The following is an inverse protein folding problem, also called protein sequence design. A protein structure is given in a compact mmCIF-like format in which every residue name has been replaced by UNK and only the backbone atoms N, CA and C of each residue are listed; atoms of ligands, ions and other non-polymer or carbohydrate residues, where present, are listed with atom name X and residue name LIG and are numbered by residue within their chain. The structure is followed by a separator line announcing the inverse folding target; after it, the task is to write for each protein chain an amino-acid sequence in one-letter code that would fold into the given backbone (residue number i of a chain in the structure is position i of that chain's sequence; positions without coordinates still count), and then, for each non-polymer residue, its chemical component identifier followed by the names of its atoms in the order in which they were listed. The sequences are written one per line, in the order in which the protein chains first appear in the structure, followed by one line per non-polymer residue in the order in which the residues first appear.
data_IF_669165954917
#
_entry.id   IF_669165954917
#
_cell.length_a   1.000
_cell.length_b   1.000
_cell.length_c   1.000
_cell.angle_alpha   90.00
_cell.angle_beta   90.00
_cell.angle_gamma   90.00
#
_symmetry.space_group_name_H-M   'P 1'
#
loop_
_entity.id
_entity.type
_entity.pdbx_description
1 polymer ?
#
# COMPACT_ATOMS: atom_id res chain seq x y z
N UNK A 1 -71.27 -51.64 -10.01
CA UNK A 1 -70.94 -51.15 -8.66
C UNK A 1 -68.89 -50.66 -8.90
N UNK A 2 -68.95 -49.55 -9.82
CA UNK A 2 -67.08 -49.78 -10.28
C UNK A 2 -66.56 -49.04 -8.93
N UNK A 3 -65.86 -49.84 -8.02
CA UNK A 3 -64.58 -48.93 -7.47
C UNK A 3 -63.43 -48.24 -7.89
N UNK A 4 -63.42 -46.92 -8.43
CA UNK A 4 -62.31 -46.35 -8.69
C UNK A 4 -60.81 -46.44 -7.62
N UNK A 5 -60.06 -47.03 -8.39
CA UNK A 5 -58.85 -46.53 -7.78
C UNK A 5 -57.47 -46.01 -8.17
N UNK A 6 -57.85 -44.40 -6.73
CA UNK A 6 -57.10 -43.16 -7.36
C UNK A 6 -56.04 -43.67 -7.18
N UNK A 7 -54.79 -43.47 -8.25
CA UNK A 7 -53.26 -43.99 -8.32
C UNK A 7 -52.85 -42.36 -7.74
N UNK A 8 -51.94 -42.19 -6.76
CA UNK A 8 -51.22 -41.33 -6.14
C UNK A 8 -50.11 -41.28 -6.69
N UNK A 9 -49.59 -40.69 -7.64
CA UNK A 9 -48.09 -40.27 -8.52
C UNK A 9 -47.36 -39.48 -7.18
N UNK A 10 -46.30 -39.74 -6.64
CA UNK A 10 -45.33 -39.29 -5.87
C UNK A 10 -44.88 -38.69 -6.73
N UNK A 11 -44.40 -37.30 -6.86
CA UNK A 11 -43.13 -37.33 -7.95
C UNK A 11 -42.19 -36.84 -6.43
N UNK A 12 -40.99 -37.46 -6.87
CA UNK A 12 -39.86 -37.34 -5.75
C UNK A 12 -38.86 -36.28 -6.73
N UNK A 13 -38.84 -34.84 -6.00
CA UNK A 13 -38.43 -33.89 -6.52
C UNK A 13 -36.71 -34.07 -6.52
N UNK A 14 -35.86 -35.08 -6.83
CA UNK A 14 -34.43 -35.10 -6.72
C UNK A 14 -33.66 -33.86 -6.68
N UNK A 15 -34.00 -32.97 -5.29
CA UNK A 15 -32.62 -31.64 -5.44
C UNK A 15 -31.50 -31.94 -6.04
N UNK A 16 -30.76 -32.41 -6.85
CA UNK A 16 -29.52 -32.53 -7.05
C UNK A 16 -28.76 -31.19 -6.21
N UNK A 17 -28.13 -31.14 -5.36
CA UNK A 17 -27.61 -30.26 -4.74
C UNK A 17 -26.07 -30.28 -5.33
N UNK A 18 -25.85 -28.94 -6.53
CA UNK A 18 -24.82 -29.01 -6.67
C UNK A 18 -23.75 -28.75 -5.76
N UNK A 19 -23.44 -29.81 -5.19
CA UNK A 19 -21.83 -29.67 -4.29
C UNK A 19 -20.54 -29.23 -5.26
N UNK A 20 -20.41 -27.85 -4.90
CA UNK A 20 -18.94 -27.78 -5.80
C UNK A 20 -18.12 -28.22 -4.90
N UNK A 21 -17.32 -29.33 -5.88
CA UNK A 21 -16.20 -29.71 -5.12
C UNK A 21 -15.36 -28.61 -5.07
N UNK A 22 -14.72 -29.08 -3.83
CA UNK A 22 -13.96 -28.17 -3.18
C UNK A 22 -13.14 -28.03 -4.06
N UNK A 23 -12.73 -27.10 -4.57
CA UNK A 23 -11.41 -26.79 -5.65
C UNK A 23 -9.98 -27.53 -4.69
N UNK A 24 -9.26 -28.55 -5.66
CA UNK A 24 -8.17 -28.92 -5.27
C UNK A 24 -7.24 -28.16 -5.32
N UNK A 25 -7.22 -26.90 -4.40
CA UNK A 25 -5.83 -26.21 -5.08
C UNK A 25 -5.04 -27.01 -4.00
N UNK A 26 -3.62 -27.44 -4.51
CA UNK A 26 -2.46 -28.14 -4.51
C UNK A 26 -2.19 -27.40 -3.28
N UNK A 27 -1.96 -27.84 -2.17
CA UNK A 27 -1.15 -27.57 -0.99
C UNK A 27 -0.57 -26.79 -0.60
N UNK A 28 0.95 -26.98 -2.04
CA UNK A 28 1.93 -25.57 -1.61
C UNK A 28 1.48 -24.09 -2.21
N UNK A 29 0.17 -24.56 -2.89
CA UNK A 29 -0.58 -22.71 -3.27
C UNK A 29 -1.04 -22.13 -2.45
N UNK A 30 -1.43 -23.04 -1.13
CA UNK A 30 -2.05 -22.45 0.01
C UNK A 30 -0.78 -21.73 0.84
N UNK A 31 0.23 -22.35 1.05
CA UNK A 31 1.56 -21.72 1.96
C UNK A 31 2.64 -20.70 0.68
N UNK A 32 2.54 -19.88 1.94
CA UNK A 32 3.03 -18.45 1.25
C UNK A 32 4.57 -19.35 0.87
N UNK A 33 5.24 -18.48 -0.19
CA UNK A 33 6.62 -18.94 -0.85
C UNK A 33 7.61 -18.86 0.59
N UNK A 34 7.37 -18.26 0.81
CA UNK A 34 8.57 -17.50 2.00
C UNK A 34 7.63 -16.56 2.76
N UNK A 35 8.49 -16.44 3.76
CA UNK A 35 7.82 -15.49 4.68
C UNK A 35 8.71 -14.24 4.36
N UNK A 36 7.53 -13.30 5.01
CA UNK A 36 7.42 -11.84 4.95
C UNK A 36 9.05 -11.43 5.12
N UNK A 37 10.14 -10.71 4.50
CA UNK A 37 11.13 -10.16 5.11
C UNK A 37 11.30 -8.62 4.59
N UNK A 38 12.23 -7.80 5.71
CA UNK A 38 11.69 -6.54 4.65
C UNK A 38 12.87 -5.92 3.88
N UNK A 39 13.62 -6.89 3.81
CA UNK A 39 14.72 -6.87 2.98
C UNK A 39 14.10 -7.21 1.08
N UNK A 40 12.61 -7.85 1.29
CA UNK A 40 12.15 -7.94 -0.06
C UNK A 40 11.45 -6.81 -0.35
N UNK A 41 10.88 -6.24 0.56
CA UNK A 41 10.53 -4.76 0.97
C UNK A 41 10.78 -4.12 -0.30
N UNK A 42 12.09 -3.75 0.29
CA UNK A 42 13.38 -3.09 0.21
C UNK A 42 13.44 -3.17 -1.23
N UNK A 43 14.17 -4.62 -1.71
CA UNK A 43 14.08 -5.01 -2.87
C UNK A 43 13.88 -4.74 -3.82
N UNK A 44 12.20 -4.76 -3.64
CA UNK A 44 11.03 -4.76 -4.71
C UNK A 44 10.91 -2.97 -5.00
N UNK A 45 10.60 -2.47 -3.80
CA UNK A 45 10.60 -0.86 -3.83
C UNK A 45 11.45 -0.29 -4.88
N UNK A 46 12.78 -0.74 -4.26
CA UNK A 46 14.00 -0.33 -5.02
C UNK A 46 14.11 -0.77 -6.84
N UNK A 47 13.76 -1.97 -7.27
CA UNK A 47 13.23 -2.64 -8.28
C UNK A 47 12.40 -1.55 -9.41
N UNK A 48 11.40 -1.23 -8.63
CA UNK A 48 10.59 -0.44 -9.42
C UNK A 48 10.94 0.82 -9.58
N UNK A 49 11.40 1.44 -8.21
CA UNK A 49 12.49 2.90 -8.64
C UNK A 49 13.44 2.80 -9.59
N UNK A 50 14.12 1.85 -9.93
CA UNK A 50 15.42 1.76 -10.87
C UNK A 50 14.42 1.56 -12.86
N UNK A 51 13.06 0.56 -12.58
CA UNK A 51 11.74 0.39 -13.72
C UNK A 51 11.25 2.08 -14.31
N UNK A 52 11.96 2.88 -12.94
CA UNK A 52 10.81 4.75 -13.36
C UNK A 52 12.29 5.23 -14.11
N UNK A 53 13.72 4.81 -14.05
CA UNK A 53 14.57 5.62 -14.38
C UNK A 53 15.44 6.00 -13.20
N UNK A 54 15.38 5.61 -11.88
CA UNK A 54 16.27 6.06 -10.99
C UNK A 54 15.77 7.56 -10.16
N UNK A 55 14.64 7.95 -10.26
CA UNK A 55 14.48 9.33 -10.38
C UNK A 55 14.23 9.60 -9.19
N UNK A 56 14.96 10.91 -8.42
CA UNK A 56 15.27 11.24 -7.13
C UNK A 56 13.92 12.67 -7.32
N UNK A 57 13.63 12.83 -5.79
CA UNK A 57 12.46 13.94 -5.46
C UNK A 57 13.33 15.08 -5.16
N UNK A 58 13.78 15.71 -6.38
CA UNK A 58 14.12 17.11 -5.64
C UNK A 58 13.30 18.27 -6.00
N UNK A 59 12.13 18.01 -5.51
CA UNK A 59 11.29 19.10 -5.21
C UNK A 59 11.80 20.49 -4.16
N UNK A 60 12.13 21.24 -4.78
CA UNK A 60 11.97 22.15 -4.23
C UNK A 60 10.58 23.32 -3.73
N UNK A 61 10.86 23.94 -2.68
CA UNK A 61 9.56 24.71 -2.36
C UNK A 61 9.25 25.70 -3.25
N UNK A 62 9.69 26.07 -4.23
CA UNK A 62 9.74 27.39 -5.15
C UNK A 62 9.76 26.06 -6.43
N UNK A 63 8.85 26.16 -7.47
CA UNK A 63 8.75 26.22 -8.79
C UNK A 63 8.76 24.98 -9.49
N UNK A 64 7.64 23.95 -8.76
CA UNK A 64 7.72 22.92 -9.91
C UNK A 64 6.65 23.37 -10.98
N UNK A 65 7.63 23.29 -12.38
CA UNK A 65 6.62 22.93 -13.54
C UNK A 65 6.08 21.78 -13.99
N UNK A 66 4.61 21.41 -14.05
CA UNK A 66 4.36 20.06 -14.51
C UNK A 66 4.66 19.90 -15.33
N UNK A 67 5.39 18.60 -16.01
CA UNK A 67 5.75 17.98 -17.05
C UNK A 67 4.31 17.86 -17.89
N UNK A 68 4.74 18.38 -19.44
CA UNK A 68 3.66 17.57 -19.90
C UNK A 68 3.27 16.72 -20.22
N UNK A 69 1.61 16.80 -19.94
CA UNK A 69 0.75 15.55 -19.67
C UNK A 69 1.32 14.18 -20.57
N UNK A 70 1.89 14.38 -21.91
CA UNK A 70 2.59 13.62 -22.63
C UNK A 70 3.82 13.04 -22.14
N UNK A 71 4.27 13.62 -21.32
CA UNK A 71 5.64 12.99 -20.70
C UNK A 71 5.54 12.53 -19.53
N UNK A 72 4.44 12.31 -18.64
CA UNK A 72 4.37 11.70 -17.06
C UNK A 72 4.68 10.46 -17.34
N UNK A 73 5.61 10.04 -16.72
CA UNK A 73 6.31 8.62 -16.76
C UNK A 73 4.74 7.78 -16.29
N UNK A 74 3.91 7.85 -15.85
CA UNK A 74 2.91 6.77 -15.57
C UNK A 74 1.93 6.55 -16.49
N UNK A 75 2.40 7.34 -17.79
CA UNK A 75 1.58 6.84 -18.94
C UNK A 75 2.73 6.62 -20.35
N UNK A 76 4.12 6.45 -19.75
CA UNK A 76 4.52 5.79 -20.71
C UNK A 76 4.87 4.39 -20.92
N UNK A 77 4.99 3.91 -22.54
CA UNK A 77 4.68 2.60 -22.46
C UNK A 77 5.71 1.75 -21.99
N UNK A 78 5.22 0.70 -20.77
CA UNK A 78 5.84 -0.30 -20.53
C UNK A 78 5.41 0.58 -18.58
N UNK A 79 5.42 1.54 -18.42
CA UNK A 79 5.37 2.04 -17.11
C UNK A 79 3.99 2.13 -16.69
N UNK A 80 2.82 2.50 -17.71
CA UNK A 80 1.33 2.48 -17.53
C UNK A 80 1.04 1.02 -17.12
N UNK A 81 1.72 -0.10 -17.99
CA UNK A 81 1.10 -1.36 -17.10
C UNK A 81 1.68 -1.28 -16.14
N UNK A 82 2.56 -1.22 -15.79
CA UNK A 82 3.32 -1.32 -13.74
C UNK A 82 2.33 -0.92 -13.00
N UNK A 83 1.93 0.32 -13.52
CA UNK A 83 1.02 1.24 -12.42
C UNK A 83 -0.19 0.36 -12.41
N UNK A 84 -1.11 -0.03 -13.43
CA UNK A 84 -2.06 -1.25 -13.40
C UNK A 84 -1.90 -2.32 -12.23
N UNK A 85 -0.59 -2.80 -12.35
CA UNK A 85 -0.22 -3.93 -11.87
C UNK A 85 -0.01 -3.55 -10.19
N UNK A 86 -0.03 -2.30 -9.74
CA UNK A 86 0.25 -2.10 -8.56
C UNK A 86 -1.47 -1.62 -7.82
N UNK A 87 -2.78 -1.56 -8.65
CA UNK A 87 -3.64 -1.24 -8.91
C UNK A 87 -4.38 -2.58 -8.36
N UNK A 88 -4.09 -3.85 -9.60
CA UNK A 88 -4.74 -4.95 -9.61
C UNK A 88 -4.14 -5.78 -8.23
N UNK A 89 -2.91 -5.84 -7.88
CA UNK A 89 -2.29 -6.55 -6.74
C UNK A 89 -2.22 -5.96 -5.69
N UNK A 90 -1.98 -4.82 -5.37
CA UNK A 90 -2.14 -3.95 -4.20
C UNK A 90 -3.65 -3.89 -3.33
N UNK A 91 -4.47 -4.66 -4.10
CA UNK A 91 -5.92 -4.29 -3.55
C UNK A 91 -6.48 -5.75 -2.71
N UNK A 92 -7.39 -5.60 -1.90
CA UNK A 92 -8.00 -7.18 -1.73
C UNK A 92 -8.82 -7.57 -3.02
N UNK A 93 -8.81 -9.04 -3.09
CA UNK A 93 -9.33 -9.22 -4.62
C UNK A 93 -11.00 -9.17 -4.41
N UNK A 94 -11.85 -9.05 -3.12
CA UNK A 94 -12.99 -8.95 -3.33
C UNK A 94 -13.33 -7.23 -3.60
N UNK A 95 -12.62 -6.57 -2.98
CA UNK A 95 -12.45 -5.26 -3.03
C UNK A 95 -12.16 -4.64 -4.75
N UNK A 96 -11.74 -5.76 -4.95
CA UNK A 96 -10.93 -5.16 -6.11
C UNK A 96 -11.48 -4.58 -7.47
N UNK A 97 -11.84 -3.51 -7.60
CA UNK A 97 -12.64 -2.55 -8.84
C UNK A 97 -12.24 -2.72 -10.10
N UNK A 98 -11.00 -2.94 -10.18
CA UNK A 98 -10.32 -3.21 -11.32
C UNK A 98 -9.08 -2.65 -11.32
N UNK A 99 -7.96 -2.87 -12.55
CA UNK A 99 -6.97 -2.45 -12.28
C UNK A 99 -6.64 -0.76 -13.26
N UNK A 100 -6.75 0.39 -12.65
CA UNK A 100 -6.60 1.60 -12.74
C UNK A 100 -5.24 1.70 -13.35
N UNK A 101 -4.74 2.16 -14.24
CA UNK A 101 -3.55 3.04 -14.45
C UNK A 101 -3.50 4.29 -14.96
N UNK A 102 -2.11 4.79 -15.13
CA UNK A 102 -1.85 6.38 -15.55
C UNK A 102 -2.25 6.23 -16.69
N UNK A 103 -2.93 5.66 -17.53
CA UNK A 103 -3.37 5.64 -18.77
C UNK A 103 -4.69 5.51 -19.17
N UNK A 104 -5.07 4.32 -18.74
CA UNK A 104 -6.13 3.53 -18.65
C UNK A 104 -7.23 3.61 -17.34
N UNK A 105 -8.35 3.13 -17.48
CA UNK A 105 -9.15 2.92 -16.56
C UNK A 105 -9.47 1.39 -16.79
N UNK A 106 -10.10 0.71 -15.98
CA UNK A 106 -10.17 -0.73 -15.80
C UNK A 106 -10.32 -1.72 -16.84
N UNK A 107 -11.38 -0.55 -17.64
CA UNK A 107 -12.17 -1.32 -18.74
C UNK A 107 -11.04 -1.23 -20.00
N UNK A 108 -10.04 -0.81 -19.70
CA UNK A 108 -8.76 -0.82 -21.29
C UNK A 108 -9.06 0.52 -22.05
N UNK A 109 -10.21 1.78 -21.34
CA UNK A 109 -10.45 3.06 -21.87
C UNK A 109 -9.43 3.84 -21.42
N UNK A 110 -8.68 4.84 -22.67
CA UNK A 110 -7.95 6.00 -22.34
C UNK A 110 -8.25 6.62 -22.07
N UNK A 111 -8.54 7.14 -20.11
CA UNK A 111 -8.82 8.32 -19.71
C UNK A 111 -7.95 9.75 -20.18
N UNK A 112 -8.73 10.67 -20.15
CA UNK A 112 -7.73 11.91 -20.43
C UNK A 112 -7.22 12.34 -18.95
N UNK A 113 -6.20 13.44 -19.14
CA UNK A 113 -5.31 13.74 -18.38
C UNK A 113 -5.83 14.41 -17.26
N UNK A 114 -6.95 15.19 -17.44
CA UNK A 114 -8.09 15.56 -16.23
C UNK A 114 -8.18 14.75 -15.46
N UNK A 115 -8.69 13.48 -15.83
CA UNK A 115 -8.95 12.29 -14.03
C UNK A 115 -7.57 11.67 -13.58
N UNK A 116 -6.76 12.20 -13.99
CA UNK A 116 -5.10 11.49 -13.12
C UNK A 116 -5.15 11.22 -11.66
N UNK A 117 -5.65 12.98 -11.22
CA UNK A 117 -5.54 12.70 -9.54
C UNK A 117 -6.47 12.22 -9.35
N UNK A 118 -7.30 11.55 -9.85
CA UNK A 118 -9.02 10.65 -9.59
C UNK A 118 -8.02 9.32 -9.00
N UNK A 119 -7.25 9.04 -9.90
CA UNK A 119 -6.91 7.55 -9.81
C UNK A 119 -4.96 7.81 -9.05
N UNK A 120 -4.96 8.33 -8.12
CA UNK A 120 -3.77 8.20 -7.22
C UNK A 120 -3.19 7.14 -6.83
N UNK A 121 -1.93 6.64 -7.14
CA UNK A 121 -1.49 4.69 -7.23
C UNK A 121 -0.55 4.69 -5.80
N UNK A 122 -0.25 6.05 -5.10
CA UNK A 122 0.65 5.90 -4.37
C UNK A 122 0.29 4.75 -2.83
N UNK A 123 -1.07 4.69 -2.62
CA UNK A 123 -1.05 3.27 -1.46
C UNK A 123 -1.40 2.18 -2.36
N UNK A 124 -1.84 2.28 -3.35
CA UNK A 124 -1.83 0.69 -4.61
C UNK A 124 -0.20 0.33 -4.66
N UNK A 125 0.81 1.04 -5.20
CA UNK A 125 2.19 0.57 -5.23
C UNK A 125 2.18 0.16 -3.52
N UNK A 126 2.42 0.78 -2.72
CA UNK A 126 2.80 0.26 -0.60
C UNK A 126 2.14 -1.13 -0.73
N UNK A 127 0.78 -1.23 -1.18
CA UNK A 127 0.35 -2.48 -1.48
C UNK A 127 0.71 -3.60 -1.71
N UNK A 128 0.80 -3.09 -3.48
CA UNK A 128 1.45 -3.99 -4.17
C UNK A 128 2.85 -4.85 -3.76
N UNK A 129 4.18 -3.64 -2.88
CA UNK A 129 5.07 -3.93 -2.35
C UNK A 129 5.00 -4.72 -1.19
N UNK A 130 4.05 -4.59 -0.44
CA UNK A 130 3.53 -5.56 0.56
C UNK A 130 3.24 -6.78 0.33
N UNK A 131 2.76 -7.26 -0.85
CA UNK A 131 2.24 -8.16 -1.22
C UNK A 131 2.96 -8.99 -1.76
N UNK A 132 3.79 -8.59 -2.74
CA UNK A 132 4.61 -8.77 -3.32
C UNK A 132 5.97 -9.36 -2.84
N UNK A 133 6.73 -9.00 -1.71
CA UNK A 133 7.30 -9.10 -0.42
C UNK A 133 6.78 -10.30 0.30
N UNK A 134 5.63 -10.91 0.61
CA UNK A 134 5.04 -11.84 1.07
C UNK A 134 3.77 -11.47 2.04
N UNK A 135 3.84 -10.52 2.65
CA UNK A 135 3.14 -9.82 3.40
C UNK A 135 1.59 -10.92 4.18
N UNK A 136 1.37 -12.00 3.29
CA UNK A 136 0.25 -12.26 3.45
C UNK A 136 -1.21 -11.83 3.82
N UNK A 137 -2.46 -12.00 4.31
CA UNK A 137 -3.44 -11.36 4.44
C UNK A 137 -3.98 -10.78 5.64
N UNK A 138 -2.50 -10.65 6.71
CA UNK A 138 -2.66 -9.66 7.91
C UNK A 138 -2.20 -8.28 6.82
N UNK A 139 -2.02 -8.40 6.17
CA UNK A 139 -1.68 -6.41 5.81
C UNK A 139 -3.12 -5.89 5.21
N UNK A 140 -3.52 -5.25 5.45
CA UNK A 140 -4.80 -4.39 5.43
C UNK A 140 -4.68 -4.00 3.76
N UNK A 141 -4.14 -4.38 2.80
CA UNK A 141 -3.92 -4.18 1.40
C UNK A 141 -5.41 -3.15 0.94
N UNK A 142 -4.79 -1.81 0.50
CA UNK A 142 -5.60 -0.54 -0.13
C UNK A 142 -5.33 0.00 -0.62
N UNK A 143 -5.88 0.59 -1.93
CA UNK A 143 -5.79 2.14 -2.38
C UNK A 143 -5.71 3.31 -1.50
N UNK A 144 -5.83 3.11 -0.67
CA UNK A 144 -5.93 4.34 0.53
C UNK A 144 -5.14 4.23 1.84
N UNK A 145 -3.98 5.26 1.56
CA UNK A 145 -3.27 5.02 3.00
C UNK A 145 -3.87 5.18 4.36
N UNK A 146 -4.76 6.11 4.34
CA UNK A 146 -5.53 6.36 5.96
C UNK A 146 -6.34 4.09 6.08
N UNK A 147 -6.38 3.45 5.57
CA UNK A 147 -6.67 2.14 5.89
C UNK A 147 -5.97 1.76 6.40
N UNK A 148 -4.83 1.65 6.44
CA UNK A 148 -3.36 0.53 7.00
C UNK A 148 -2.96 1.59 8.23
N UNK A 149 -2.96 2.95 8.11
CA UNK A 149 -2.41 3.88 9.04
C UNK A 149 -3.31 3.93 9.94
N UNK A 150 -4.55 4.09 9.55
CA UNK A 150 -5.60 4.46 10.54
C UNK A 150 -5.54 2.69 11.39
N UNK A 151 -6.09 1.41 11.48
CA UNK A 151 -5.58 0.34 11.68
C UNK A 151 -4.39 0.01 12.32
N UNK A 152 -2.85 -0.05 12.12
CA UNK A 152 -1.77 0.64 12.88
C UNK A 152 -2.10 1.39 14.41
N UNK A 153 -2.92 2.54 14.03
CA UNK A 153 -3.15 3.72 15.25
C UNK A 153 -3.74 3.10 16.38
N UNK A 154 -4.98 2.43 15.50
CA UNK A 154 -6.27 1.75 16.50
C UNK A 154 -5.72 0.54 17.14
N UNK A 155 -4.43 0.12 16.78
CA UNK A 155 -3.95 -1.26 17.17
C UNK A 155 -4.78 -2.93 17.17
N UNK A 156 -5.23 -2.35 15.31
CA UNK A 156 -6.50 -3.25 14.63
C UNK A 156 -5.05 -4.30 13.85
N UNK A 157 -3.83 -3.72 13.77
CA UNK A 157 -3.23 -4.83 12.91
C UNK A 157 -2.00 -5.60 13.36
N UNK A 158 -2.26 -7.03 13.33
CA UNK A 158 -0.67 -7.65 13.87
C UNK A 158 0.35 -7.63 13.80
N UNK A 159 0.91 -6.51 12.31
CA UNK A 159 2.13 -6.46 11.54
C UNK A 159 1.87 -4.94 11.40
N UNK A 160 1.54 -3.80 11.53
CA UNK A 160 2.16 -2.25 11.62
C UNK A 160 1.56 -1.88 13.32
N UNK A 161 2.46 -1.28 13.71
CA UNK A 161 2.38 -0.10 14.34
C UNK A 161 2.54 1.31 14.20
N UNK A 162 1.36 1.87 14.57
CA UNK A 162 1.69 3.65 14.44
C UNK A 162 2.65 3.91 15.84
N UNK A 163 3.84 4.75 15.32
CA UNK A 163 5.02 5.52 16.08
C UNK A 163 4.73 6.57 16.00
N UNK A 164 4.93 7.57 17.05
CA UNK A 164 4.81 9.08 16.81
C UNK A 164 6.38 9.32 15.98
N UNK A 165 6.71 10.16 15.27
CA UNK A 165 7.72 10.36 14.10
C UNK A 165 8.93 11.13 15.22
N UNK A 166 8.64 12.23 16.37
CA UNK A 166 9.65 12.35 17.25
C UNK A 166 10.47 11.47 18.08
N UNK A 167 9.30 10.24 18.37
CA UNK A 167 9.61 9.40 19.32
C UNK A 167 10.28 8.05 18.98
N UNK A 168 10.09 7.37 17.42
CA UNK A 168 10.71 6.66 17.16
C UNK A 168 11.27 6.28 15.52
N UNK A 169 12.95 6.28 15.63
CA UNK A 169 13.82 6.09 14.46
C UNK A 169 13.34 5.37 13.65
N UNK A 170 12.58 5.75 12.02
CA UNK A 170 12.21 4.49 11.30
C UNK A 170 13.41 3.44 10.95
N UNK A 171 12.95 2.45 10.78
CA UNK A 171 13.99 1.11 10.63
C UNK A 171 13.82 0.67 9.06
N UNK A 172 14.78 -0.07 8.37
CA UNK A 172 14.96 -0.14 6.86
C UNK A 172 13.76 -0.90 6.72
N UNK A 173 12.98 -0.96 5.65
CA UNK A 173 11.36 -1.65 5.34
C UNK A 173 10.35 -1.36 6.56
N UNK A 174 10.41 0.32 7.20
CA UNK A 174 9.40 0.80 7.89
C UNK A 174 8.58 1.58 6.80
N UNK A 175 7.32 1.95 6.79
CA UNK A 175 6.38 2.96 6.09
C UNK A 175 6.87 4.12 6.80
N UNK A 176 7.06 5.54 6.22
CA UNK A 176 6.72 6.87 6.87
C UNK A 176 5.50 7.49 5.87
N UNK A 177 5.01 8.25 6.94
CA UNK A 177 3.65 8.37 5.94
C UNK A 177 3.24 10.26 6.49
N UNK A 178 2.69 10.93 5.28
CA UNK A 178 2.41 11.78 5.61
C UNK A 178 0.60 11.97 5.29
N UNK A 179 0.42 13.22 5.59
CA UNK A 179 -1.37 14.33 4.56
C UNK A 179 -0.65 15.08 3.16
N UNK A 180 -1.80 14.94 2.66
CA UNK A 180 -2.17 15.34 1.36
C UNK A 180 -2.86 16.47 1.39
N UNK A 181 -3.22 17.65 0.33
CA UNK A 181 -3.88 18.58 0.17
C UNK A 181 -4.49 19.26 1.71
N UNK A 182 -6.20 18.85 1.46
CA UNK A 182 -7.22 19.05 3.32
C UNK A 182 -6.63 18.20 4.54
N UNK A 183 -5.20 16.97 3.98
CA UNK A 183 -4.70 16.54 5.46
C UNK A 183 -3.58 16.47 5.17
N UNK A 184 -2.64 17.92 4.62
CA UNK A 184 -1.72 17.95 4.97
C UNK A 184 -1.19 18.51 6.56
N UNK A 185 -2.12 19.38 7.21
CA UNK A 185 -2.22 19.36 8.80
C UNK A 185 -2.14 18.20 9.69
N UNK A 186 -2.36 17.07 9.25
CA UNK A 186 -2.74 16.13 10.16
C UNK A 186 -1.26 15.76 10.96
N UNK A 187 -1.66 15.37 12.15
CA UNK A 187 -0.98 15.40 13.30
C UNK A 187 -0.99 13.93 14.11
N UNK A 188 0.42 13.10 14.37
CA UNK A 188 0.17 11.86 14.63
C UNK A 188 -1.11 11.65 15.92
N UNK A 189 -1.27 13.22 16.73
CA UNK A 189 -1.93 13.11 17.57
C UNK A 189 -3.65 12.59 17.30
N UNK A 190 -4.02 12.72 16.13
CA UNK A 190 -5.21 12.92 15.07
C UNK A 190 -5.88 11.45 14.73
N UNK A 191 -4.66 10.55 14.71
CA UNK A 191 -4.96 9.37 14.98
C UNK A 191 -5.21 8.41 15.56
N UNK A 192 -6.04 7.31 15.81
CA UNK A 192 -6.80 7.42 14.59
C UNK A 192 -8.19 7.97 13.68
N UNK A 193 -8.17 8.40 12.73
CA UNK A 193 -9.11 9.52 11.98
C UNK A 193 -10.33 8.37 11.76
N UNK A 194 -11.90 8.85 12.25
CA UNK A 194 -12.91 8.42 11.73
C UNK A 194 -13.17 8.70 10.25
N UNK A 195 -12.56 8.99 9.03
CA UNK A 195 -12.83 9.51 7.97
C UNK A 195 -11.18 8.88 7.10
N UNK A 196 -11.62 8.83 5.79
CA UNK A 196 -10.50 8.77 4.52
C UNK A 196 -9.91 9.91 4.40
N UNK A 197 -8.65 9.93 4.22
CA UNK A 197 -8.03 11.16 3.92
C UNK A 197 -6.92 11.03 2.95
N UNK A 198 -6.33 12.19 2.56
CA UNK A 198 -5.74 12.12 0.92
C UNK A 198 -4.17 11.89 1.27
N UNK A 199 -3.40 10.61 1.23
CA UNK A 199 -2.09 10.86 2.13
C UNK A 199 -0.89 10.28 1.06
N UNK A 200 0.22 10.20 1.38
CA UNK A 200 1.30 9.92 0.72
C UNK A 200 2.12 8.48 2.08
N UNK A 201 2.49 7.24 1.72
CA UNK A 201 3.40 6.60 2.25
C UNK A 201 4.50 6.41 1.41
N UNK A 202 6.11 6.13 2.12
CA UNK A 202 7.23 5.54 1.09
C UNK A 202 8.01 4.54 2.10
N UNK A 203 8.42 3.91 1.35
CA UNK A 203 9.44 2.83 2.35
C UNK A 203 10.80 3.06 2.36
N UNK A 204 11.16 3.13 3.79
CA UNK A 204 12.33 3.08 4.20
C UNK A 204 13.77 2.12 3.63
N UNK A 205 14.72 2.78 2.85
CA UNK A 205 15.18 2.17 2.21
C UNK A 205 16.42 2.12 2.03
N UNK A 206 17.14 3.06 2.96
CA UNK A 206 18.32 3.27 3.17
C UNK A 206 18.48 4.23 4.52
N UNK A 207 19.23 4.28 5.36
CA UNK A 207 19.70 5.01 6.73
C UNK A 207 20.94 5.34 6.60
N UNK A 208 21.46 6.62 6.75
CA UNK A 208 22.56 7.49 6.68
C UNK A 208 22.92 8.48 7.95
N UNK A 209 23.64 8.61 8.11
CA UNK A 209 23.53 9.94 9.44
C UNK A 209 22.80 11.11 8.69
N UNK A 210 21.97 11.76 9.32
CA UNK A 210 21.59 12.66 8.86
C UNK A 210 20.11 12.76 7.93
N UNK A 211 19.92 11.34 7.15
CA UNK A 211 19.17 11.28 6.23
C UNK A 211 18.69 10.03 5.84
N UNK A 212 17.34 9.49 5.94
CA UNK A 212 16.89 8.51 5.71
C UNK A 212 16.18 8.61 3.81
N UNK A 213 16.86 7.58 3.09
CA UNK A 213 16.19 7.33 1.76
C UNK A 213 14.43 6.63 1.55
N UNK A 214 13.59 6.99 1.18
CA UNK A 214 12.66 6.08 1.39
C UNK A 214 12.48 6.45 -0.36
N UNK A 215 11.14 5.09 -0.97
CA UNK A 215 10.87 4.87 -2.11
C UNK A 215 9.24 5.07 -1.98
N UNK A 216 9.07 6.01 -2.81
CA UNK A 216 7.39 6.20 -2.86
C UNK A 216 6.94 6.39 -3.82
N UNK A 217 5.34 5.52 -4.73
CA UNK A 217 4.84 5.66 -5.79
C UNK A 217 4.38 6.85 -5.80
N UNK A 218 3.44 7.45 -6.98
CA UNK A 218 2.78 8.44 -7.54
C UNK A 218 3.34 9.61 -7.00
N UNK A 219 4.67 10.27 -7.07
CA UNK A 219 5.31 11.23 -6.68
C UNK A 219 5.86 11.78 -8.04
N UNK A 220 5.31 12.87 -8.16
CA UNK A 220 5.31 13.54 -9.43
C UNK A 220 5.45 12.37 -10.57
N UNK A 221 4.05 11.83 -10.21
CA UNK A 221 3.91 10.86 -11.33
C UNK A 221 4.74 9.66 -11.99
N UNK A 222 5.61 9.34 -10.99
CA UNK A 222 6.39 7.99 -11.05
C UNK A 222 6.33 7.83 -9.89
N UNK A 223 7.39 6.15 -9.77
CA UNK A 223 8.40 5.98 -8.46
C UNK A 223 9.67 6.79 -8.04
N UNK A 224 9.31 7.40 -7.36
CA UNK A 224 10.88 8.13 -6.54
C UNK A 224 11.25 8.26 -5.44
N UNK A 225 12.55 8.20 -5.51
CA UNK A 225 13.29 8.12 -4.05
C UNK A 225 13.59 9.45 -3.75
N UNK A 226 13.17 9.92 -2.37
CA UNK A 226 13.25 11.05 -1.61
C UNK A 226 14.21 10.51 -0.60
N UNK A 227 14.73 11.82 -0.59
CA UNK A 227 15.80 12.31 0.68
C UNK A 227 14.97 12.94 1.94
N UNK A 228 15.28 12.17 3.04
CA UNK A 228 14.37 13.05 4.13
C UNK A 228 15.59 13.03 5.63
N UNK A 229 15.33 14.39 5.61
CA UNK A 229 15.93 14.71 6.90
C UNK A 229 15.94 14.02 8.21
N UNK A 230 16.81 13.67 8.88
CA UNK A 230 16.53 13.29 10.33
C UNK A 230 17.35 13.56 11.85
N UNK A 231 17.12 13.52 12.72
CA UNK A 231 17.75 14.21 13.80
C UNK A 231 18.93 13.52 14.35
N UNK A 232 19.87 13.65 14.87
CA UNK A 232 20.78 13.06 15.40
C UNK A 232 20.61 11.44 16.14
N UNK A 233 19.34 11.08 16.71
CA UNK A 233 18.68 9.94 16.78
C UNK A 233 18.21 9.27 16.32
N UNK A 234 17.97 9.73 14.44
CA UNK A 234 17.80 9.40 13.70
C UNK A 234 16.07 9.41 13.63
N UNK A 235 15.34 10.12 14.35
CA UNK A 235 13.86 10.49 14.31
C UNK A 235 13.26 11.47 12.96
N UNK A 236 12.20 11.83 13.02
CA UNK A 236 12.11 12.34 11.95
C UNK A 236 11.75 13.88 12.45
N UNK A 237 12.24 14.35 13.80
CA UNK A 237 11.88 15.38 14.65
C UNK A 237 11.93 15.37 15.97
N UNK A 238 12.10 16.01 16.47
CA UNK A 238 12.26 16.18 18.10
C UNK A 238 11.27 16.72 19.15
N UNK A 239 10.78 15.76 20.21
CA UNK A 239 9.31 15.96 21.14
C UNK A 239 9.98 17.58 20.86
N UNK A 240 8.39 18.05 20.46
CA UNK A 240 7.37 19.19 20.65
C UNK A 240 7.83 20.49 19.63
N UNK A 241 8.75 19.85 18.93
CA UNK A 241 8.94 20.51 17.51
C UNK A 241 8.38 20.00 16.01
N UNK A 242 8.19 20.54 14.91
CA UNK A 242 8.01 20.02 13.84
C UNK A 242 8.87 19.08 13.02
N UNK A 243 8.59 18.44 12.47
CA UNK A 243 9.53 17.94 11.85
C UNK A 243 10.35 18.44 10.64
N UNK A 244 11.63 17.61 10.88
CA UNK A 244 12.46 18.35 9.92
C UNK A 244 12.25 18.30 8.40
N UNK A 245 11.12 17.78 7.84
CA UNK A 245 11.15 17.78 6.21
C UNK A 245 10.19 18.54 6.34
N UNK A 246 10.68 20.25 5.58
CA UNK A 246 9.68 21.19 5.84
C UNK A 246 9.39 21.48 4.18
N UNK A 247 9.30 20.23 3.54
CA UNK A 247 8.65 19.78 2.36
C UNK A 247 7.83 19.06 2.20
N UNK A 248 7.66 17.94 3.29
CA UNK A 248 6.87 16.96 3.68
C UNK A 248 6.56 16.91 4.83
N UNK A 249 5.81 17.21 5.79
CA UNK A 249 5.25 17.07 6.88
C UNK A 249 4.44 15.34 7.31
N UNK A 250 6.27 14.63 7.19
CA UNK A 250 5.80 13.16 7.94
C UNK A 250 5.23 13.30 9.08
N UNK A 251 4.26 12.71 9.33
CA UNK A 251 3.58 12.75 10.75
C UNK A 251 3.30 11.47 11.56
N UNK A 252 3.76 10.69 10.74
CA UNK A 252 3.58 8.69 11.33
C UNK A 252 4.86 8.16 10.45
N UNK A 253 5.44 7.47 11.18
CA UNK A 253 6.09 6.11 11.49
C UNK A 253 5.25 4.82 11.20
N UNK A 254 4.73 4.19 10.43
CA UNK A 254 4.47 3.02 10.70
C UNK A 254 5.76 1.80 11.03
N UNK A 255 5.69 0.99 11.93
CA UNK A 255 6.63 -0.05 12.59
C UNK A 255 6.07 -1.29 11.61
N UNK A 256 6.66 -1.85 10.75
CA UNK A 256 6.48 -2.99 10.29
C UNK A 256 7.37 -4.23 11.68
N UNK A 257 6.44 -5.65 11.77
CA UNK A 257 6.47 -6.07 12.92
C UNK A 257 6.27 -7.81 12.30
N UNK A 258 6.74 -7.87 10.81
CA UNK A 258 7.09 -9.34 10.53
C UNK A 258 8.11 -9.68 11.51
N UNK A 259 9.18 -9.36 11.39
CA UNK A 259 10.75 -9.79 11.88
C UNK A 259 10.58 -9.57 13.29
N UNK A 260 9.44 -8.96 13.82
CA UNK A 260 9.64 -9.18 15.48
C UNK A 260 9.06 -10.51 16.02
N UNK A 261 8.59 -11.41 15.03
CA UNK A 261 8.05 -12.47 15.74
C UNK A 261 9.15 -13.64 15.70
N UNK A 262 10.23 -13.33 15.20
CA UNK A 262 11.67 -14.53 15.22
C UNK A 262 12.67 -13.96 16.34
N UNK A 263 12.46 -12.67 16.77
CA UNK A 263 12.86 -12.40 18.75
C UNK A 263 11.91 -13.79 19.50
N UNK A 264 13.17 -14.29 20.09
CA UNK A 264 13.11 -14.87 21.05
C UNK A 264 12.66 -14.29 22.46
N UNK A 265 11.11 -14.65 22.81
CA UNK A 265 11.35 -13.83 24.36
C UNK A 265 12.45 -13.95 25.64
N UNK A 266 12.41 -12.38 25.51
CA UNK A 266 13.31 -12.54 26.30
C UNK A 266 13.16 -12.99 27.98
N UNK A 267 13.38 -13.93 28.28
CA UNK A 267 13.41 -14.53 29.73
C UNK A 267 13.68 -13.03 30.61
N UNK A 268 12.43 -12.46 31.42
CA UNK A 268 13.27 -11.89 32.19
C UNK A 268 13.18 -12.33 33.87
#
# INVERSE_FOLDING_TARGET
MIRSRTLVLSLAFLLAACAASPSRVPAFVAKPYEPFVRANAIAIATREWRLFGSLIDEASLEGWEAASPLEKPERLPGLWQRVGEYWWLGQNPDEAAGAWTGKHGAGGTVFPFTDDERYAWSAAFISYVMRIAGAGDRFPYSPNHATYVNAAAAGRSSILRAEPPESYAPKLGDLICRGRYRAADLTFRDLPTSYTWPGHCAVVVSDTPGTLDVIGGNVEDAVRLTHVPVTERGTLGNPGEPVLDQRYRWFVVLRVLYDAEAEPARDE
#
